data_IF_394162606650
#
_entry.id   IF_394162606650
#
_cell.length_a   1.000
_cell.length_b   1.000
_cell.length_c   1.000
_cell.angle_alpha   90.00
_cell.angle_beta   90.00
_cell.angle_gamma   90.00
#
_symmetry.space_group_name_H-M   'P 1'
#
loop_
_entity.id
_entity.type
_entity.pdbx_description
1 polymer ?
#
# COMPACT_ATOMS: atom_id res chain seq x y z
N UNK A 1 25.68 -54.39 -44.12
CA UNK A 1 26.43 -53.46 -43.96
C UNK A 1 25.76 -52.04 -44.15
N UNK A 2 24.59 -52.08 -43.97
CA UNK A 2 23.72 -50.94 -43.21
C UNK A 2 23.22 -50.32 -42.30
N UNK A 3 23.16 -51.46 -41.40
CA UNK A 3 23.03 -51.14 -39.76
C UNK A 3 24.27 -50.72 -38.83
N UNK A 4 25.44 -50.42 -39.23
CA UNK A 4 26.57 -49.96 -38.86
C UNK A 4 26.54 -48.53 -39.15
N UNK A 5 25.79 -48.04 -40.18
CA UNK A 5 26.59 -46.56 -40.35
C UNK A 5 25.03 -45.83 -39.44
N UNK A 6 24.17 -46.41 -39.72
CA UNK A 6 22.97 -46.01 -38.36
C UNK A 6 23.43 -45.60 -37.43
N UNK A 7 24.17 -46.82 -36.87
CA UNK A 7 24.90 -46.88 -34.97
C UNK A 7 25.75 -45.93 -35.20
N UNK A 8 26.86 -45.46 -36.07
CA UNK A 8 27.74 -45.03 -35.97
C UNK A 8 27.63 -43.22 -36.04
N UNK A 9 26.21 -43.06 -36.89
CA UNK A 9 25.69 -41.67 -36.89
C UNK A 9 25.19 -41.48 -34.93
N UNK A 10 24.42 -42.12 -34.80
CA UNK A 10 23.34 -42.53 -32.77
C UNK A 10 24.65 -42.17 -32.16
N UNK A 11 25.60 -42.33 -32.06
CA UNK A 11 27.29 -42.32 -31.36
C UNK A 11 27.59 -40.79 -31.53
N UNK A 12 27.60 -40.39 -32.51
CA UNK A 12 28.09 -39.33 -33.00
C UNK A 12 26.91 -37.98 -32.03
N UNK A 13 26.13 -38.19 -31.86
CA UNK A 13 25.04 -37.36 -31.48
C UNK A 13 24.79 -37.22 -29.99
N UNK A 14 25.60 -38.27 -29.21
CA UNK A 14 25.35 -38.39 -27.69
C UNK A 14 26.80 -37.72 -27.16
N UNK A 15 28.13 -37.06 -28.29
CA UNK A 15 29.42 -36.71 -27.46
C UNK A 15 29.05 -35.15 -27.36
N UNK A 16 27.75 -34.48 -28.27
CA UNK A 16 27.81 -32.87 -27.82
C UNK A 16 26.71 -32.31 -26.51
N UNK A 17 26.76 -33.02 -25.53
CA UNK A 17 26.25 -32.77 -24.31
C UNK A 17 27.65 -32.09 -23.04
N UNK A 18 28.54 -32.29 -23.91
CA UNK A 18 29.47 -31.35 -22.91
C UNK A 18 29.94 -29.92 -22.85
N UNK A 19 29.43 -29.37 -23.95
CA UNK A 19 29.45 -27.58 -24.29
C UNK A 19 28.49 -26.90 -23.47
N UNK A 20 27.82 -27.62 -21.91
CA UNK A 20 27.18 -26.51 -21.19
C UNK A 20 27.62 -26.43 -20.08
N UNK A 21 29.15 -26.63 -19.91
CA UNK A 21 29.89 -25.97 -18.97
C UNK A 21 30.12 -24.90 -19.11
N UNK A 22 30.47 -24.17 -20.05
CA UNK A 22 30.30 -23.02 -20.44
C UNK A 22 29.55 -21.61 -19.24
N UNK A 23 29.01 -21.76 -18.96
CA UNK A 23 27.91 -21.51 -18.03
C UNK A 23 27.67 -21.49 -16.08
N UNK A 24 28.96 -22.44 -16.08
CA UNK A 24 29.72 -22.22 -14.63
C UNK A 24 30.96 -21.75 -14.59
N UNK A 25 30.95 -20.50 -15.48
CA UNK A 25 32.14 -19.25 -14.96
C UNK A 25 31.40 -19.37 -13.31
N UNK A 26 32.75 -19.84 -13.01
CA UNK A 26 32.74 -19.38 -11.21
C UNK A 26 33.44 -17.70 -11.32
N UNK A 27 32.08 -17.21 -12.22
CA UNK A 27 32.01 -15.56 -11.23
C UNK A 27 31.37 -15.98 -9.56
N UNK A 28 33.12 -15.88 -9.17
CA UNK A 28 33.08 -15.51 -7.83
C UNK A 28 31.64 -14.07 -7.97
N UNK A 29 31.34 -14.58 -7.46
CA UNK A 29 30.01 -13.41 -6.87
C UNK A 29 30.85 -12.83 -6.17
N UNK A 30 30.94 -11.92 -6.25
CA UNK A 30 31.31 -10.62 -5.25
C UNK A 30 30.33 -10.18 -4.79
N UNK A 31 30.14 -10.95 -3.52
CA UNK A 31 29.50 -10.44 -2.73
C UNK A 31 29.15 -9.39 -2.10
N UNK A 32 29.09 -8.26 -2.46
CA UNK A 32 28.98 -6.71 -2.36
C UNK A 32 28.98 -6.81 -1.18
N UNK A 33 30.25 -6.53 0.00
CA UNK A 33 29.94 -6.66 1.59
C UNK A 33 28.76 -5.13 1.74
N UNK A 34 27.57 -5.27 2.33
CA UNK A 34 27.09 -4.33 3.00
C UNK A 34 27.75 -3.45 3.28
N UNK A 35 27.55 -2.15 2.66
CA UNK A 35 28.20 -0.80 2.87
C UNK A 35 27.74 -0.68 4.43
N UNK A 36 29.17 0.05 5.10
CA UNK A 36 28.41 0.14 6.52
C UNK A 36 27.43 1.63 6.42
N UNK A 37 26.59 1.64 7.13
CA UNK A 37 25.58 3.16 7.31
C UNK A 37 26.79 3.63 7.88
N UNK A 38 26.61 5.35 6.74
CA UNK A 38 26.86 6.25 7.63
C UNK A 38 25.88 7.02 8.50
N UNK A 39 26.33 7.27 9.92
CA UNK A 39 25.64 8.15 10.59
C UNK A 39 24.80 9.00 9.70
N UNK A 40 23.50 9.38 8.95
CA UNK A 40 23.40 10.53 8.35
C UNK A 40 22.84 11.66 9.54
N UNK A 41 23.61 12.76 9.63
CA UNK A 41 23.27 13.98 10.02
C UNK A 41 21.86 14.27 9.69
N UNK A 42 20.67 14.58 10.56
CA UNK A 42 19.97 14.84 10.11
C UNK A 42 19.68 16.99 9.84
N UNK A 43 19.94 17.19 8.57
CA UNK A 43 19.77 18.75 8.37
C UNK A 43 18.57 19.37 9.00
N UNK A 44 17.37 18.57 8.81
CA UNK A 44 16.39 19.25 8.97
C UNK A 44 15.69 18.79 10.32
N UNK A 45 15.47 19.15 12.17
CA UNK A 45 14.78 19.08 12.65
C UNK A 45 13.38 18.04 12.13
N UNK A 46 12.63 17.14 12.09
CA UNK A 46 11.11 17.40 11.97
C UNK A 46 10.57 17.00 13.86
N UNK A 47 9.92 18.01 13.63
CA UNK A 47 8.93 17.87 14.88
C UNK A 47 7.49 17.22 15.00
N UNK A 48 6.32 17.01 15.87
CA UNK A 48 5.65 16.44 15.43
C UNK A 48 5.12 17.84 16.32
N UNK A 49 4.04 18.48 15.68
CA UNK A 49 2.99 19.52 15.80
C UNK A 49 2.05 19.08 16.81
N UNK A 50 1.47 17.85 15.91
CA UNK A 50 0.14 17.46 16.80
C UNK A 50 -0.30 15.46 16.42
N UNK A 51 -0.55 15.28 17.31
CA UNK A 51 -0.99 13.90 17.60
C UNK A 51 -2.64 13.67 17.56
N UNK A 52 -3.09 12.55 17.02
CA UNK A 52 -4.23 12.21 17.01
C UNK A 52 -4.51 10.96 16.90
N UNK A 53 -5.14 10.48 17.91
CA UNK A 53 -5.57 8.57 18.04
C UNK A 53 -7.21 8.62 17.76
N UNK A 54 -7.41 7.40 16.77
CA UNK A 54 -8.82 6.77 16.67
C UNK A 54 -9.01 5.14 17.16
N UNK A 55 -10.58 5.52 17.20
CA UNK A 55 -10.86 4.24 17.73
C UNK A 55 -11.03 2.81 16.92
N UNK A 56 -11.32 1.77 17.52
CA UNK A 56 -11.58 0.99 16.27
C UNK A 56 -11.09 -0.26 15.60
N UNK A 57 -10.79 -1.65 15.89
CA UNK A 57 -9.85 -2.69 15.09
C UNK A 57 -10.66 -2.65 13.51
N UNK A 58 -9.71 -2.79 12.65
CA UNK A 58 -9.99 -3.22 11.19
C UNK A 58 -8.48 -3.83 10.90
N UNK A 59 -9.31 -5.22 10.47
CA UNK A 59 -8.38 -6.12 9.91
C UNK A 59 -8.71 -6.01 8.42
N UNK A 60 -9.46 -5.74 7.94
CA UNK A 60 -9.95 -5.37 6.62
C UNK A 60 -9.36 -4.46 5.49
N UNK A 61 -9.08 -3.28 6.11
CA UNK A 61 -9.58 -2.23 5.53
C UNK A 61 -8.23 -0.71 5.53
N UNK A 62 -8.23 0.09 4.85
CA UNK A 62 -7.69 1.33 4.66
C UNK A 62 -8.18 2.73 5.11
N UNK A 63 -7.68 3.26 6.07
CA UNK A 63 -8.66 4.16 6.86
C UNK A 63 -7.81 5.58 6.58
N UNK A 64 -7.34 5.85 5.07
CA UNK A 64 -6.52 6.90 5.02
C UNK A 64 -7.53 7.92 4.66
N UNK A 65 -6.75 9.72 5.76
CA UNK A 65 -8.02 10.61 5.59
C UNK A 65 -7.71 11.23 4.01
N UNK A 66 -9.04 11.87 3.76
CA UNK A 66 -8.85 12.78 2.57
C UNK A 66 -9.06 14.45 2.99
N UNK A 67 -8.85 14.74 1.92
CA UNK A 67 -8.59 16.26 2.34
C UNK A 67 -9.52 17.19 1.23
N UNK A 68 -10.16 17.65 1.65
CA UNK A 68 -11.15 18.77 1.38
C UNK A 68 -11.82 20.31 1.58
N UNK A 69 -11.47 20.94 0.35
CA UNK A 69 -10.51 22.53 1.35
C UNK A 69 -9.34 22.48 1.80
N UNK A 70 -9.91 23.34 3.21
CA UNK A 70 -9.12 23.25 4.25
C UNK A 70 -8.83 22.24 5.66
N UNK A 71 -9.80 21.35 5.41
CA UNK A 71 -10.42 20.28 6.01
C UNK A 71 -9.58 19.05 5.45
N UNK A 72 -9.10 17.88 7.10
CA UNK A 72 -8.85 16.84 6.92
C UNK A 72 -9.72 15.84 7.18
N UNK A 73 -10.30 15.22 6.63
CA UNK A 73 -11.26 13.96 7.12
C UNK A 73 -11.02 12.53 7.11
N UNK A 74 -11.53 12.66 8.18
CA UNK A 74 -10.81 11.04 8.90
C UNK A 74 -12.06 10.25 9.05
N UNK A 75 -12.41 8.77 8.97
CA UNK A 75 -13.20 7.97 9.34
C UNK A 75 -12.26 6.83 10.16
N UNK A 76 -12.97 6.50 11.26
CA UNK A 76 -12.80 5.40 11.94
C UNK A 76 -13.80 4.09 11.90
N UNK A 77 -13.62 2.86 12.11
CA UNK A 77 -13.94 1.50 11.96
C UNK A 77 -15.16 1.95 12.88
N UNK A 78 -15.32 2.40 13.61
CA UNK A 78 -16.69 2.43 14.63
C UNK A 78 -18.04 3.69 14.04
N UNK A 79 -17.14 4.18 12.84
CA UNK A 79 -18.03 4.92 12.23
C UNK A 79 -18.14 6.29 12.51
N UNK A 80 -17.39 7.11 13.21
CA UNK A 80 -16.85 7.98 13.75
C UNK A 80 -16.48 8.59 12.24
N UNK A 81 -16.61 10.08 12.14
CA UNK A 81 -16.59 10.70 10.73
C UNK A 81 -15.69 11.97 11.00
N UNK A 82 -14.85 12.53 11.17
CA UNK A 82 -14.15 14.02 11.57
C UNK A 82 -13.36 14.21 11.31
N UNK A 83 -13.80 15.70 10.89
CA UNK A 83 -13.18 16.88 10.74
C UNK A 83 -12.24 17.57 11.64
N UNK A 84 -10.98 17.93 10.75
CA UNK A 84 -9.77 18.20 11.37
C UNK A 84 -9.03 19.42 10.78
N UNK A 85 -8.40 20.80 11.56
CA UNK A 85 -8.16 21.94 10.89
C UNK A 85 -6.54 21.05 10.48
N UNK A 86 -5.73 20.41 9.36
CA UNK A 86 -4.42 20.34 9.44
C UNK A 86 -3.48 20.70 9.86
N UNK A 87 -3.81 21.62 10.18
CA UNK A 87 -2.27 22.92 10.89
C UNK A 87 -2.54 22.93 12.52
N UNK A 88 -3.50 22.83 12.57
CA UNK A 88 -3.54 22.81 14.37
C UNK A 88 -3.81 21.20 15.03
N UNK A 89 -4.68 20.36 14.22
CA UNK A 89 -5.11 19.04 14.73
C UNK A 89 -6.33 19.68 15.44
N UNK A 90 -6.86 20.53 15.97
CA UNK A 90 -8.46 20.80 16.04
C UNK A 90 -9.22 20.10 15.24
N UNK A 91 -10.43 19.63 16.02
CA UNK A 91 -11.50 19.50 15.33
C UNK A 91 -12.25 20.34 14.67
N UNK A 92 -12.89 20.37 13.78
CA UNK A 92 -13.95 21.16 13.32
C UNK A 92 -14.97 20.74 13.57
N UNK A 93 -15.94 19.50 13.04
CA UNK A 93 -16.84 18.94 13.41
C UNK A 93 -16.54 17.26 13.52
N UNK A 94 -17.68 16.32 14.12
CA UNK A 94 -17.78 15.47 14.22
C UNK A 94 -19.19 14.57 13.98
N UNK A 95 -19.05 14.07 13.30
CA UNK A 95 -20.60 13.15 13.31
C UNK A 95 -20.43 11.52 13.39
N UNK A 96 -21.63 10.73 14.14
CA UNK A 96 -21.37 9.46 14.66
C UNK A 96 -22.28 8.37 12.93
N UNK A 97 -21.82 7.84 12.01
CA UNK A 97 -22.63 7.21 11.13
C UNK A 97 -23.57 6.26 11.85
N UNK A 98 -23.05 5.71 13.49
CA UNK A 98 -23.74 4.74 13.67
C UNK A 98 -23.66 2.76 12.58
N UNK A 99 -22.57 3.26 11.79
CA UNK A 99 -21.87 2.11 10.84
C UNK A 99 -20.08 1.72 11.34
N UNK A 100 -20.30 0.39 11.46
CA UNK A 100 -19.23 -0.07 11.39
C UNK A 100 -18.51 0.37 9.50
N UNK A 101 -17.75 1.05 9.68
CA UNK A 101 -17.03 1.36 8.22
C UNK A 101 -15.73 0.31 7.81
N UNK A 102 -15.69 0.44 6.25
CA UNK A 102 -14.74 -0.67 5.92
C UNK A 102 -13.71 -0.12 5.55
N UNK A 103 -13.82 1.33 5.18
CA UNK A 103 -12.45 1.70 4.70
C UNK A 103 -12.52 3.87 5.47
N UNK A 104 -11.89 3.97 5.24
CA UNK A 104 -11.35 5.99 4.95
C UNK A 104 -12.13 6.45 4.03
N UNK A 105 -11.75 7.77 4.17
CA UNK A 105 -12.75 8.86 3.46
C UNK A 105 -12.21 8.49 1.75
N UNK A 106 -13.27 9.62 0.66
CA UNK A 106 -13.19 9.93 -0.24
C UNK A 106 -13.98 11.28 0.02
N UNK A 107 -13.50 12.84 -0.86
CA UNK A 107 -13.68 13.61 -0.55
C UNK A 107 -13.88 14.57 -1.74
N UNK A 108 -15.09 15.31 -1.95
CA UNK A 108 -14.42 16.23 -3.28
C UNK A 108 -16.56 16.34 -3.98
N UNK A 109 -16.37 17.23 -4.42
CA UNK A 109 -18.26 17.70 -4.94
C UNK A 109 -18.76 17.81 -4.40
N UNK A 110 -18.57 18.73 -2.91
CA UNK A 110 -19.48 18.85 -2.13
C UNK A 110 -19.78 17.35 -1.72
N UNK A 111 -19.00 16.83 -1.63
CA UNK A 111 -19.43 15.13 -0.78
C UNK A 111 -18.33 14.38 -0.55
N UNK A 112 -18.82 13.91 0.86
CA UNK A 112 -18.01 13.00 1.34
C UNK A 112 -18.60 11.35 1.27
N UNK A 113 -17.46 10.33 1.07
CA UNK A 113 -17.68 8.93 0.54
C UNK A 113 -16.99 8.35 1.68
N UNK A 114 -18.22 7.26 2.08
CA UNK A 114 -17.80 6.14 3.17
C UNK A 114 -18.34 4.81 2.84
N UNK A 115 -17.35 3.88 2.97
CA UNK A 115 -18.22 2.48 3.04
C UNK A 115 -18.29 1.74 4.19
N UNK A 116 -19.49 1.22 4.22
CA UNK A 116 -19.68 0.21 5.60
C UNK A 116 -18.94 -1.79 5.36
N UNK A 117 -19.16 -2.01 6.24
CA UNK A 117 -18.70 -3.82 6.00
C UNK A 117 -19.78 -4.33 5.45
N UNK A 118 -21.10 -4.01 5.51
CA UNK A 118 -21.96 -4.30 4.86
C UNK A 118 -22.22 -4.39 3.36
N UNK A 119 -20.88 -3.59 2.27
CA UNK A 119 -20.90 -3.40 1.36
C UNK A 119 -21.66 -2.14 0.81
N UNK A 120 -22.47 -1.41 1.85
CA UNK A 120 -22.97 -0.28 1.65
C UNK A 120 -21.44 1.49 0.97
N UNK A 121 -21.93 1.83 0.52
CA UNK A 121 -21.29 2.88 -0.04
C UNK A 121 -22.14 4.23 0.07
N UNK A 122 -22.04 5.50 0.89
CA UNK A 122 -22.69 6.12 1.25
C UNK A 122 -21.90 7.40 1.13
N UNK A 123 -22.77 8.68 0.90
CA UNK A 123 -22.83 9.52 0.13
C UNK A 123 -23.21 10.88 1.23
N UNK A 124 -22.42 11.62 1.97
CA UNK A 124 -22.43 12.75 2.85
C UNK A 124 -22.31 14.15 2.43
N UNK A 125 -23.28 15.01 2.57
CA UNK A 125 -23.07 16.55 2.09
C UNK A 125 -22.12 17.00 2.85
N UNK A 126 -20.78 17.60 2.29
CA UNK A 126 -20.39 18.26 3.02
C UNK A 126 -20.34 19.17 3.63
N UNK A 127 -21.55 20.14 3.87
CA UNK A 127 -21.91 20.99 4.34
C UNK A 127 -22.94 21.18 5.63
N UNK A 128 -23.84 19.70 4.94
CA UNK A 128 -25.26 20.21 5.99
C UNK A 128 -24.94 18.70 6.91
N UNK A 129 -23.54 17.94 6.56
CA UNK A 129 -23.40 16.67 7.29
C UNK A 129 -24.62 15.81 6.99
N UNK A 130 -25.71 15.81 6.36
CA UNK A 130 -26.78 14.95 5.98
C UNK A 130 -26.60 13.87 5.27
N UNK A 131 -26.56 12.09 4.88
CA UNK A 131 -26.71 11.63 3.83
C UNK A 131 -27.64 11.71 2.96
N UNK A 132 -27.41 12.14 2.22
CA UNK A 132 -27.87 12.11 0.50
C UNK A 132 -28.18 10.61 0.39
N UNK A 133 -27.69 9.39 0.26
CA UNK A 133 -27.61 8.03 -0.30
C UNK A 133 -26.69 6.82 0.20
#
# INVERSE_FOLDING_TARGET
MKINIVFAITLFFISSCSTLAFWSDDAEEETAEPVKLTKIQNQYPIEVEWKRSFNGENDLGSFVPSFYSDEMIVADPDGNLVSINPSTGKINWEIDLKRNLSAGTASGFGKIIVSDTNGFVIAIDSITKETLW
#
